data_IF_594906452592
#
_entry.id   IF_594906452592
#
_cell.length_a   1.000
_cell.length_b   1.000
_cell.length_c   1.000
_cell.angle_alpha   90.00
_cell.angle_beta   90.00
_cell.angle_gamma   90.00
#
_symmetry.space_group_name_H-M   'P 1'
#
loop_
_entity.id
_entity.type
_entity.pdbx_description
1 polymer ?
#
# COMPACT_ATOMS: atom_id res chain seq x y z
N UNK A 1 -19.14 -26.10 26.30
CA UNK A 1 -18.91 -24.77 26.58
C UNK A 1 -17.60 -24.47 27.08
N UNK A 2 -17.07 -24.38 25.61
CA UNK A 2 -15.37 -24.38 25.91
C UNK A 2 -14.87 -23.24 24.94
N UNK A 3 -15.30 -21.70 25.35
CA UNK A 3 -14.84 -20.88 25.09
C UNK A 3 -13.30 -20.42 26.28
N UNK A 4 -12.24 -20.61 26.03
CA UNK A 4 -10.90 -19.72 26.57
C UNK A 4 -10.25 -20.46 26.44
N UNK A 5 -8.73 -20.52 25.08
CA UNK A 5 -7.58 -20.70 25.40
C UNK A 5 -6.81 -19.26 23.94
N UNK A 6 -7.73 -18.27 23.75
CA UNK A 6 -6.73 -17.12 23.18
C UNK A 6 -6.10 -16.27 24.36
N UNK A 7 -4.57 -16.50 24.19
CA UNK A 7 -3.80 -15.45 25.20
C UNK A 7 -4.57 -14.08 25.16
N UNK A 8 -5.26 -13.95 25.78
CA UNK A 8 -5.66 -12.42 26.35
C UNK A 8 -4.67 -11.71 26.90
N UNK A 9 -4.36 -10.50 26.70
CA UNK A 9 -3.61 -9.78 26.95
C UNK A 9 -3.99 -8.92 28.88
N UNK A 10 -3.14 -9.45 29.56
CA UNK A 10 -3.05 -9.21 31.26
C UNK A 10 -3.74 -7.64 31.18
N UNK A 11 -4.93 -7.69 32.18
CA UNK A 11 -5.41 -5.89 32.25
C UNK A 11 -4.20 -4.95 32.47
N UNK A 12 -3.17 -5.63 33.35
CA UNK A 12 -2.00 -4.33 33.37
C UNK A 12 -1.45 -4.12 32.85
N UNK A 13 -1.23 -4.80 31.59
CA UNK A 13 -0.42 -4.15 30.02
C UNK A 13 -1.51 -3.52 29.56
N UNK A 14 -2.69 -3.15 29.02
CA UNK A 14 -4.01 -2.18 28.53
C UNK A 14 -3.77 -1.32 29.16
N UNK A 15 -3.66 -0.32 27.98
CA UNK A 15 -3.82 0.87 28.81
C UNK A 15 -5.38 1.06 28.11
N UNK A 16 -5.87 2.00 29.39
CA UNK A 16 -7.21 2.39 30.11
C UNK A 16 -8.52 2.83 28.56
N UNK A 17 -7.10 3.34 27.87
CA UNK A 17 -8.03 4.25 26.73
C UNK A 17 -8.57 3.46 25.69
N UNK A 18 -7.63 3.00 25.27
CA UNK A 18 -7.78 1.86 24.14
C UNK A 18 -8.03 0.25 24.07
N UNK A 19 -7.71 0.43 25.81
CA UNK A 19 -8.07 -0.93 25.60
C UNK A 19 -6.84 -2.42 25.23
N UNK A 20 -6.27 -2.00 24.29
CA UNK A 20 -4.91 -2.54 24.06
C UNK A 20 -3.84 -2.55 24.70
N UNK A 21 -2.50 -3.02 24.30
CA UNK A 21 -1.41 -3.56 24.52
C UNK A 21 -0.61 -2.09 24.28
N UNK A 22 -0.21 -1.65 25.83
CA UNK A 22 0.87 -0.21 25.68
C UNK A 22 1.98 -0.54 24.81
N UNK A 23 2.12 0.41 23.85
CA UNK A 23 3.42 0.55 23.09
C UNK A 23 4.13 1.54 23.37
N UNK A 24 3.75 2.61 23.81
CA UNK A 24 4.73 3.66 24.68
C UNK A 24 4.16 4.34 25.85
N UNK A 25 4.02 3.21 26.96
CA UNK A 25 3.36 3.75 28.39
C UNK A 25 3.70 5.24 29.05
N UNK A 26 2.91 5.96 29.38
CA UNK A 26 3.23 7.12 29.86
C UNK A 26 2.80 7.66 31.25
N UNK A 27 2.57 7.79 31.74
CA UNK A 27 2.27 8.43 33.38
C UNK A 27 1.84 9.63 33.15
N UNK A 28 0.57 10.13 34.04
CA UNK A 28 0.03 11.58 34.28
C UNK A 28 0.50 11.82 35.34
N UNK A 29 0.57 13.11 36.32
CA UNK A 29 0.64 13.84 37.29
C UNK A 29 0.02 12.83 38.25
N UNK A 30 -1.48 12.23 38.06
CA UNK A 30 -2.07 11.53 39.06
C UNK A 30 -1.66 10.50 38.92
N UNK A 31 -0.42 9.51 38.64
CA UNK A 31 0.10 8.60 38.93
C UNK A 31 -0.90 7.16 37.51
N UNK A 32 -1.61 7.77 36.98
CA UNK A 32 -2.55 6.97 36.13
C UNK A 32 -1.51 6.50 34.51
N UNK A 33 -1.09 5.80 34.10
CA UNK A 33 -0.05 5.82 32.77
C UNK A 33 -1.14 5.31 31.67
N UNK A 34 -1.07 5.50 30.53
CA UNK A 34 -1.69 5.71 29.37
C UNK A 34 -0.94 4.97 28.53
N UNK A 35 -1.09 4.91 27.41
CA UNK A 35 -0.41 5.03 25.96
C UNK A 35 -0.33 5.81 25.19
N UNK A 36 0.82 6.51 24.79
CA UNK A 36 1.55 8.16 24.40
C UNK A 36 0.19 8.61 23.77
N UNK A 37 -0.11 7.77 22.20
CA UNK A 37 -0.74 8.72 21.24
C UNK A 37 -2.16 8.50 21.61
N UNK A 38 -2.52 7.57 22.81
CA UNK A 38 -4.18 7.62 23.11
C UNK A 38 -4.28 8.48 24.19
N UNK A 39 -2.95 9.23 25.41
CA UNK A 39 -3.67 10.33 25.54
C UNK A 39 -3.15 11.28 25.08
N UNK A 40 -2.40 11.76 24.19
CA UNK A 40 -2.02 12.77 23.59
C UNK A 40 -2.97 13.25 22.57
N UNK A 41 -3.33 12.44 22.22
CA UNK A 41 -5.33 12.56 21.53
C UNK A 41 -6.58 12.79 22.73
N UNK A 42 -6.32 12.56 23.39
CA UNK A 42 -7.36 12.79 24.94
C UNK A 42 -7.08 14.06 24.95
N UNK A 43 -5.98 14.82 25.19
CA UNK A 43 -5.64 16.05 25.83
C UNK A 43 -5.93 16.74 24.17
N UNK A 44 -5.67 16.52 23.24
CA UNK A 44 -5.77 17.39 22.23
C UNK A 44 -7.52 17.45 22.05
N UNK A 45 -7.95 16.71 22.20
CA UNK A 45 -9.72 16.97 21.92
C UNK A 45 -10.09 17.97 23.22
N UNK A 46 -9.55 18.66 23.54
CA UNK A 46 -9.68 19.86 24.90
C UNK A 46 -10.42 19.47 26.07
N UNK A 47 -9.44 17.98 26.67
CA UNK A 47 -10.02 17.66 27.69
C UNK A 47 -9.02 17.65 28.69
N UNK A 48 -9.22 18.32 29.75
CA UNK A 48 -8.59 18.43 30.64
C UNK A 48 -8.47 17.52 32.07
N UNK A 49 -8.64 16.68 32.14
CA UNK A 49 -9.01 15.65 33.19
C UNK A 49 -8.51 14.49 33.07
N UNK A 50 -8.02 13.79 33.98
CA UNK A 50 -7.31 12.22 33.93
C UNK A 50 -8.70 11.42 33.59
N UNK A 51 -8.42 10.43 32.56
CA UNK A 51 -9.83 9.54 31.85
C UNK A 51 -10.34 8.47 32.92
N UNK A 52 -9.38 7.89 34.08
CA UNK A 52 -9.80 7.10 35.00
C UNK A 52 -10.15 7.72 36.64
N UNK A 53 -9.82 8.82 36.55
CA UNK A 53 -9.60 9.69 37.98
C UNK A 53 -10.82 10.10 38.11
N UNK A 54 -10.78 11.11 36.65
CA UNK A 54 -11.59 12.31 36.74
C UNK A 54 -10.97 13.63 36.92
N UNK A 55 -10.10 13.87 37.88
CA UNK A 55 -9.20 14.63 38.30
C UNK A 55 -9.02 15.92 37.68
N UNK A 56 -8.80 16.65 37.40
CA UNK A 56 -8.34 18.01 36.91
C UNK A 56 -6.90 17.85 36.77
N UNK A 57 -6.08 17.73 35.81
CA UNK A 57 -4.88 18.08 35.56
C UNK A 57 -4.15 19.07 36.33
N UNK A 58 -3.21 19.28 37.10
CA UNK A 58 -2.61 20.49 36.92
C UNK A 58 -1.60 21.28 35.60
N UNK A 59 -1.09 20.02 35.58
CA UNK A 59 -0.30 20.48 34.01
C UNK A 59 -0.42 19.21 32.87
N UNK A 60 0.05 18.52 31.69
CA UNK A 60 -0.22 18.34 30.77
C UNK A 60 0.94 17.43 30.30
N UNK A 61 1.76 17.53 31.35
CA UNK A 61 3.05 16.90 31.31
C UNK A 61 2.79 15.01 31.56
N UNK A 62 3.42 14.59 30.43
CA UNK A 62 3.65 12.98 30.20
C UNK A 62 5.14 12.05 30.36
N UNK A 63 5.22 11.41 31.70
CA UNK A 63 6.41 10.94 32.11
C UNK A 63 6.39 9.42 31.59
N UNK A 64 7.72 9.09 30.73
CA UNK A 64 7.08 7.70 30.23
C UNK A 64 7.71 6.48 31.50
N UNK A 65 6.94 5.66 31.30
CA UNK A 65 7.13 4.49 32.26
C UNK A 65 7.49 3.36 31.74
N UNK A 66 9.35 3.66 32.11
CA UNK A 66 10.00 2.87 31.37
C UNK A 66 10.16 1.39 32.35
N UNK A 67 9.42 1.50 33.46
CA UNK A 67 9.03 0.10 34.37
C UNK A 67 8.53 -1.06 33.77
N UNK A 68 6.88 -0.13 33.73
CA UNK A 68 5.84 -0.78 33.03
C UNK A 68 6.19 -1.64 31.40
N UNK A 69 6.97 -0.60 30.52
CA UNK A 69 7.50 -0.63 29.38
C UNK A 69 8.39 -2.07 29.47
N UNK A 70 9.76 -2.60 30.62
CA UNK A 70 10.13 -3.55 30.90
C UNK A 70 9.43 -4.42 31.36
N UNK A 71 8.50 -4.54 32.36
CA UNK A 71 7.23 -5.71 32.43
C UNK A 71 6.87 -5.96 31.70
N UNK A 72 6.43 -5.26 30.42
CA UNK A 72 5.57 -5.68 29.08
C UNK A 72 6.33 -6.74 28.48
N UNK A 73 7.48 -5.67 28.32
CA UNK A 73 8.96 -6.15 27.24
C UNK A 73 9.10 -7.88 27.99
N UNK A 74 9.43 -8.02 29.17
CA UNK A 74 9.37 -9.61 29.66
C UNK A 74 8.37 -10.16 30.09
N UNK A 75 6.87 -10.10 30.02
CA UNK A 75 5.84 -11.16 29.90
C UNK A 75 5.80 -11.00 28.51
N UNK A 76 6.49 -10.03 27.54
CA UNK A 76 5.98 -10.60 26.12
C UNK A 76 7.05 -11.79 25.80
N UNK A 77 8.13 -11.28 26.84
CA UNK A 77 9.59 -12.57 26.06
C UNK A 77 8.76 -13.84 26.61
N UNK A 78 7.88 -13.71 27.65
CA UNK A 78 7.12 -15.38 28.11
C UNK A 78 6.16 -16.11 27.41
N UNK A 79 4.70 -14.98 26.90
CA UNK A 79 4.40 -15.57 25.71
C UNK A 79 4.16 -16.20 24.98
N UNK A 80 5.27 -16.23 24.43
CA UNK A 80 5.73 -17.11 23.01
C UNK A 80 6.52 -18.00 23.45
N UNK A 81 6.63 -18.54 24.54
CA UNK A 81 7.49 -19.85 25.28
C UNK A 81 6.48 -21.30 25.27
N UNK A 82 4.84 -20.49 25.56
CA UNK A 82 4.17 -21.88 26.26
C UNK A 82 2.87 -22.17 25.11
N UNK A 83 3.22 -22.15 23.85
CA UNK A 83 2.10 -22.74 23.00
C UNK A 83 2.26 -23.52 22.36
N UNK A 84 3.69 -24.50 22.82
CA UNK A 84 3.63 -25.70 22.37
C UNK A 84 4.07 -26.83 22.85
N UNK A 85 4.51 -26.63 24.43
CA UNK A 85 4.74 -27.73 25.38
C UNK A 85 3.88 -27.76 27.02
N UNK A 86 3.22 -28.16 27.15
CA UNK A 86 2.49 -29.10 28.14
C UNK A 86 3.49 -30.16 27.82
N UNK A 87 4.63 -30.12 28.93
CA UNK A 87 4.76 -31.21 29.80
C UNK A 87 6.46 -31.28 29.38
N UNK A 88 7.06 -30.78 30.64
CA UNK A 88 8.82 -31.39 31.09
C UNK A 88 9.82 -30.27 30.24
N UNK A 89 10.66 -29.88 31.52
CA UNK A 89 11.93 -29.60 30.91
C UNK A 89 12.03 -27.98 30.99
N UNK A 90 13.04 -27.55 31.85
CA UNK A 90 13.71 -26.43 32.09
C UNK A 90 14.31 -26.30 30.80
N UNK A 91 14.15 -25.31 30.26
CA UNK A 91 14.69 -24.35 28.89
C UNK A 91 14.59 -22.98 28.66
N UNK A 92 15.70 -22.50 28.91
CA UNK A 92 15.67 -21.33 28.77
C UNK A 92 15.04 -20.77 27.49
N UNK A 93 14.36 -19.65 27.60
CA UNK A 93 13.32 -18.98 26.60
C UNK A 93 14.12 -18.82 25.77
N UNK A 94 13.89 -19.52 24.52
CA UNK A 94 14.50 -18.75 22.92
C UNK A 94 14.01 -17.46 22.60
N UNK A 95 14.79 -16.45 23.12
CA UNK A 95 14.05 -15.13 23.26
C UNK A 95 14.25 -14.21 21.62
N UNK A 96 12.93 -13.50 21.16
CA UNK A 96 13.24 -13.42 19.87
C UNK A 96 14.15 -12.66 19.83
N UNK A 97 14.99 -12.03 20.71
CA UNK A 97 16.04 -11.24 20.70
C UNK A 97 17.30 -12.02 20.11
N UNK A 98 17.27 -13.77 20.51
CA UNK A 98 18.17 -14.43 20.02
C UNK A 98 17.72 -14.73 18.35
N UNK A 99 16.14 -14.50 17.71
CA UNK A 99 15.53 -14.82 16.52
C UNK A 99 16.40 -13.46 15.83
N UNK A 100 16.26 -12.12 16.02
CA UNK A 100 16.34 -10.99 15.73
C UNK A 100 18.33 -11.33 15.38
N UNK A 101 18.77 -11.41 16.10
CA UNK A 101 20.73 -11.43 16.06
C UNK A 101 20.91 -12.79 15.35
N UNK A 102 20.12 -13.77 15.39
CA UNK A 102 20.58 -14.89 14.47
C UNK A 102 20.18 -14.89 13.11
N UNK A 103 19.14 -13.77 12.68
CA UNK A 103 19.10 -13.44 11.21
C UNK A 103 20.31 -12.44 10.71
N UNK A 104 20.60 -11.63 11.56
CA UNK A 104 21.35 -10.82 10.83
C UNK A 104 22.86 -11.33 11.42
N UNK A 105 23.42 -12.02 12.10
CA UNK A 105 24.76 -12.77 12.19
C UNK A 105 24.72 -13.60 10.41
N UNK A 106 26.06 -13.41 10.11
CA UNK A 106 26.52 -14.04 8.99
C UNK A 106 26.53 -15.52 9.36
N UNK A 107 27.04 -15.77 10.26
CA UNK A 107 27.39 -16.87 10.55
C UNK A 107 26.78 -18.38 11.05
N UNK A 108 25.40 -17.58 10.85
CA UNK A 108 23.76 -18.53 10.96
C UNK A 108 23.62 -19.04 9.54
N UNK A 109 23.62 -20.59 9.67
CA UNK A 109 23.47 -21.02 8.80
C UNK A 109 21.99 -20.58 7.96
N UNK A 110 22.03 -20.50 6.47
CA UNK A 110 20.30 -20.24 6.08
C UNK A 110 19.39 -21.05 6.19
N UNK A 111 19.44 -22.27 6.83
CA UNK A 111 18.32 -23.53 7.27
C UNK A 111 17.47 -22.42 8.70
N UNK A 112 18.99 -22.16 9.32
CA UNK A 112 18.49 -21.74 10.48
C UNK A 112 17.36 -20.22 10.43
N UNK A 113 18.37 -19.05 9.33
CA UNK A 113 17.00 -17.79 8.75
C UNK A 113 15.70 -18.56 8.81
N UNK A 114 16.24 -19.42 7.43
CA UNK A 114 14.42 -19.58 7.00
C UNK A 114 13.33 -19.84 8.36
N UNK A 115 14.07 -20.93 9.07
CA UNK A 115 13.03 -21.68 10.07
C UNK A 115 12.62 -20.16 11.17
N UNK A 116 13.60 -19.13 11.51
CA UNK A 116 13.53 -17.99 12.58
C UNK A 116 12.46 -17.22 11.33
N UNK A 117 12.79 -16.69 10.30
CA UNK A 117 11.69 -16.24 9.49
C UNK A 117 10.28 -16.79 9.91
N UNK A 118 10.09 -18.37 9.94
CA UNK A 118 8.73 -18.98 9.44
C UNK A 118 8.63 -18.76 10.69
N UNK A 119 8.96 -19.05 11.96
CA UNK A 119 8.53 -18.15 13.05
C UNK A 119 8.22 -16.67 12.87
N UNK A 120 8.75 -15.93 12.84
CA UNK A 120 8.61 -14.20 12.56
C UNK A 120 6.95 -14.70 11.77
N UNK A 121 6.96 -14.81 10.77
CA UNK A 121 5.82 -15.06 9.41
C UNK A 121 4.42 -15.77 10.45
N UNK A 122 4.78 -16.97 11.43
CA UNK A 122 3.11 -16.78 11.92
C UNK A 122 3.19 -15.82 13.13
N UNK A 123 3.81 -15.56 13.92
CA UNK A 123 3.48 -14.42 15.13
C UNK A 123 3.08 -12.98 13.65
N UNK A 124 3.09 -12.70 12.98
CA UNK A 124 2.75 -11.93 11.96
C UNK A 124 1.14 -12.38 11.38
N UNK A 125 1.13 -13.08 11.47
CA UNK A 125 -0.52 -14.04 11.05
C UNK A 125 -1.42 -14.07 11.83
N UNK A 126 -0.78 -14.65 12.87
CA UNK A 126 -2.23 -15.30 13.89
C UNK A 126 -2.37 -14.31 14.85
N UNK A 127 -1.98 -13.56 15.22
CA UNK A 127 -1.60 -12.31 16.23
C UNK A 127 -1.36 -11.13 16.28
N UNK A 128 -2.51 -10.12 16.60
CA UNK A 128 -1.97 -8.77 16.50
C UNK A 128 -1.49 -8.50 17.68
N UNK A 129 -1.60 -9.10 19.06
CA UNK A 129 -0.15 -9.12 20.11
C UNK A 129 0.86 -9.01 19.34
N UNK A 130 1.22 -10.63 18.71
CA UNK A 130 2.51 -11.16 17.82
C UNK A 130 3.09 -10.05 17.37
N UNK A 131 2.28 -9.55 16.22
CA UNK A 131 2.79 -8.38 15.20
C UNK A 131 3.00 -7.03 16.44
N UNK A 132 2.99 -6.60 17.41
CA UNK A 132 2.71 -5.53 18.13
C UNK A 132 4.07 -5.82 18.89
N UNK A 133 4.02 -7.25 18.86
CA UNK A 133 5.68 -7.61 19.31
C UNK A 133 6.91 -7.30 18.42
N UNK A 134 6.70 -7.76 17.11
CA UNK A 134 7.04 -7.22 15.99
C UNK A 134 7.86 -5.90 15.45
N UNK A 135 6.76 -5.62 15.79
CA UNK A 135 7.54 -3.29 15.50
C UNK A 135 7.95 -3.42 16.87
N UNK A 136 7.94 -3.67 18.04
CA UNK A 136 8.39 -3.11 19.33
C UNK A 136 10.04 -3.82 19.06
N UNK A 137 10.05 -4.79 18.93
CA UNK A 137 11.53 -5.22 18.88
C UNK A 137 12.19 -4.92 17.55
N UNK A 138 11.73 -4.20 16.86
CA UNK A 138 12.19 -3.75 15.77
C UNK A 138 13.10 -4.76 14.48
N UNK A 139 11.54 -5.52 14.08
CA UNK A 139 12.19 -6.56 13.30
C UNK A 139 11.55 -5.78 11.77
N UNK A 140 11.21 -5.14 11.83
CA UNK A 140 10.61 -4.21 10.44
C UNK A 140 12.50 -4.20 9.61
N UNK A 141 12.96 -3.12 10.30
CA UNK A 141 14.73 -2.94 10.03
C UNK A 141 15.54 -3.81 9.27
N UNK A 142 14.94 -5.28 10.16
CA UNK A 142 16.01 -6.20 10.04
C UNK A 142 15.32 -6.66 8.45
N UNK A 143 14.29 -6.82 8.79
CA UNK A 143 13.76 -7.46 7.19
C UNK A 143 14.25 -6.78 6.45
N UNK A 144 14.08 -5.69 6.26
CA UNK A 144 14.32 -5.01 5.03
C UNK A 144 16.26 -5.22 4.91
N UNK A 145 16.79 -4.87 5.97
CA UNK A 145 18.56 -5.20 5.76
C UNK A 145 18.36 -6.48 5.25
N UNK A 146 17.58 -7.61 5.41
CA UNK A 146 17.93 -9.07 4.69
C UNK A 146 17.07 -9.02 3.35
N UNK A 147 16.36 -8.35 2.89
CA UNK A 147 15.93 -8.14 1.43
C UNK A 147 16.99 -7.35 0.95
N UNK A 148 17.68 -6.27 1.18
CA UNK A 148 17.60 -5.14 0.53
C UNK A 148 19.49 -4.72 0.29
N UNK A 149 19.83 -5.70 1.40
CA UNK A 149 21.00 -4.74 1.77
C UNK A 149 22.18 -6.67 2.03
N UNK A 150 21.70 -7.54 1.71
CA UNK A 150 22.46 -8.66 1.58
C UNK A 150 22.83 -9.49 -0.22
N UNK A 151 23.34 -9.79 0.18
CA UNK A 151 24.08 -10.32 -1.51
C UNK A 151 22.79 -11.25 -2.24
N UNK A 152 22.52 -10.80 -3.45
CA UNK A 152 21.42 -11.83 -3.65
C UNK A 152 21.89 -12.97 -4.25
N UNK A 153 22.12 -14.01 -3.42
CA UNK A 153 22.40 -15.22 -4.23
C UNK A 153 21.21 -16.35 -4.23
N UNK A 154 21.27 -17.36 -5.64
CA UNK A 154 19.90 -18.09 -5.72
C UNK A 154 19.71 -18.97 -4.48
N UNK A 155 20.49 -19.35 -3.63
CA UNK A 155 20.20 -19.76 -2.43
C UNK A 155 19.38 -18.92 -1.53
N UNK A 156 19.06 -17.88 -1.89
CA UNK A 156 18.53 -16.97 -1.02
C UNK A 156 17.30 -16.58 -1.36
N UNK A 157 16.77 -16.76 -2.28
CA UNK A 157 15.55 -15.98 -3.04
C UNK A 157 14.49 -17.00 -1.89
N UNK A 158 14.16 -18.01 -1.47
CA UNK A 158 13.13 -18.06 -0.60
C UNK A 158 13.24 -17.57 0.72
N UNK A 159 14.52 -17.57 1.43
CA UNK A 159 15.15 -16.32 2.79
C UNK A 159 13.87 -14.78 2.03
N UNK A 160 14.45 -14.42 0.94
CA UNK A 160 13.73 -12.99 0.18
C UNK A 160 12.31 -13.09 0.14
N UNK A 161 12.21 -14.30 -0.15
CA UNK A 161 10.25 -14.22 -0.38
C UNK A 161 9.52 -13.98 0.72
N UNK A 162 9.83 -15.02 2.08
CA UNK A 162 9.36 -14.87 3.15
C UNK A 162 9.66 -13.83 3.84
N UNK A 163 11.12 -12.72 3.89
CA UNK A 163 11.16 -11.41 4.91
C UNK A 163 10.37 -10.52 3.83
N UNK A 164 10.15 -10.26 2.47
CA UNK A 164 8.90 -9.91 1.95
C UNK A 164 7.51 -9.97 2.12
N UNK A 165 7.12 -11.25 2.65
CA UNK A 165 5.73 -11.57 2.78
C UNK A 165 5.47 -10.94 4.35
N UNK A 166 6.70 -11.46 5.43
CA UNK A 166 7.01 -10.47 6.34
C UNK A 166 6.81 -9.10 6.58
N UNK A 167 7.23 -8.05 5.90
CA UNK A 167 7.58 -7.22 5.58
C UNK A 167 6.54 -6.36 5.35
N UNK A 168 5.33 -7.19 4.63
CA UNK A 168 4.37 -6.23 3.90
C UNK A 168 3.48 -7.01 5.02
N UNK A 169 3.08 -7.73 5.41
CA UNK A 169 2.43 -7.98 7.10
C UNK A 169 2.78 -6.79 8.11
N UNK A 170 3.61 -6.45 7.94
CA UNK A 170 4.04 -5.70 9.17
C UNK A 170 3.91 -4.14 8.64
N UNK A 171 3.72 -3.87 7.68
CA UNK A 171 4.01 -2.73 6.56
C UNK A 171 2.29 -1.99 7.05
N UNK A 172 0.92 -1.94 7.83
CA UNK A 172 0.83 -0.68 8.33
C UNK A 172 1.07 -0.01 9.24
N UNK A 173 2.12 -0.63 10.02
CA UNK A 173 2.57 0.31 11.04
C UNK A 173 3.46 1.49 11.17
N UNK A 174 3.13 2.59 10.21
CA UNK A 174 3.75 3.74 10.56
C UNK A 174 5.12 3.85 10.25
N UNK A 175 6.50 2.52 10.10
CA UNK A 175 7.36 2.43 10.10
C UNK A 175 8.28 2.16 8.67
N UNK A 176 7.14 2.65 7.62
CA UNK A 176 7.74 3.18 6.39
C UNK A 176 8.50 3.68 6.42
N UNK A 177 9.55 5.13 7.26
CA UNK A 177 10.44 5.40 7.04
C UNK A 177 11.95 4.79 7.34
N UNK A 178 11.45 3.58 7.56
CA UNK A 178 12.81 2.26 7.13
C UNK A 178 13.44 2.21 5.85
N UNK A 179 12.08 2.25 4.96
CA UNK A 179 12.43 2.13 3.46
C UNK A 179 12.94 2.85 2.70
N UNK A 180 13.23 4.03 3.63
CA UNK A 180 14.23 5.60 3.04
C UNK A 180 16.01 4.41 2.61
N UNK A 181 16.08 3.63 3.38
CA UNK A 181 17.59 2.82 3.41
C UNK A 181 18.15 2.66 1.50
N UNK A 182 16.14 2.02 0.84
CA UNK A 182 16.12 2.07 -0.37
C UNK A 182 16.87 2.89 -1.42
N UNK A 183 17.26 4.36 -0.67
CA UNK A 183 17.63 5.60 -1.38
C UNK A 183 19.13 5.68 -1.54
N UNK A 184 19.83 4.52 -0.91
CA UNK A 184 20.90 4.01 -1.52
C UNK A 184 21.52 3.50 -2.52
N UNK A 185 22.50 3.28 -2.96
CA UNK A 185 22.97 3.14 -4.44
C UNK A 185 22.33 1.69 -4.39
N UNK A 186 23.34 0.74 -3.41
CA UNK A 186 23.19 -0.73 -3.17
C UNK A 186 22.06 -1.29 -3.04
N UNK A 187 21.51 -0.54 -2.00
CA UNK A 187 19.99 -1.24 -2.22
C UNK A 187 18.71 -1.19 -3.07
N UNK A 188 18.93 0.25 -3.30
CA UNK A 188 18.44 0.34 -4.68
C UNK A 188 18.38 -0.92 -5.61
N UNK A 189 19.77 -0.98 -6.03
CA UNK A 189 20.14 -2.02 -7.06
C UNK A 189 19.34 -3.25 -6.67
N UNK A 190 19.49 -3.44 -5.43
CA UNK A 190 19.00 -5.28 -5.08
C UNK A 190 17.67 -5.25 -5.58
N UNK A 191 16.67 -3.67 -4.93
CA UNK A 191 15.41 -3.51 -5.29
C UNK A 191 15.08 -4.08 -7.08
N UNK A 192 15.81 -3.28 -7.72
CA UNK A 192 15.87 -3.62 -9.04
C UNK A 192 15.97 -5.16 -9.61
N UNK A 193 17.28 -5.21 -9.06
CA UNK A 193 17.53 -6.69 -9.61
C UNK A 193 16.39 -8.11 -9.44
N UNK A 194 15.47 -7.90 -8.13
CA UNK A 194 14.52 -8.48 -7.62
C UNK A 194 13.13 -8.18 -8.22
N UNK A 195 12.66 -7.41 -8.61
CA UNK A 195 11.85 -6.83 -9.48
C UNK A 195 11.93 -7.65 -11.19
N UNK A 196 13.51 -7.36 -11.50
CA UNK A 196 13.58 -8.45 -12.77
C UNK A 196 13.74 -9.82 -12.83
N UNK A 197 14.30 -10.33 -12.07
CA UNK A 197 14.68 -11.77 -12.00
C UNK A 197 14.13 -12.46 -10.91
N UNK A 198 13.32 -11.99 -9.74
CA UNK A 198 12.32 -12.66 -9.16
C UNK A 198 11.54 -13.67 -9.26
N UNK A 199 10.74 -14.28 -8.28
CA UNK A 199 10.08 -15.36 -9.03
C UNK A 199 8.44 -14.38 -8.55
N UNK A 200 7.41 -14.74 -9.35
CA UNK A 200 6.08 -14.24 -9.49
C UNK A 200 6.12 -13.54 -8.09
N UNK A 201 5.75 -14.07 -7.49
CA UNK A 201 5.47 -14.02 -5.70
C UNK A 201 6.38 -12.79 -4.86
N UNK A 202 7.25 -12.86 -5.29
CA UNK A 202 8.36 -11.95 -5.22
C UNK A 202 8.28 -10.50 -5.91
N UNK A 203 7.69 -10.22 -7.00
CA UNK A 203 7.14 -9.23 -8.17
C UNK A 203 5.86 -8.46 -7.77
N UNK A 204 5.05 -9.60 -7.13
CA UNK A 204 3.77 -9.48 -6.68
C UNK A 204 4.14 -8.28 -4.89
N UNK A 205 5.13 -9.18 -4.45
CA UNK A 205 5.46 -8.36 -2.76
C UNK A 205 5.61 -7.05 -2.89
N UNK A 206 7.10 -7.37 -3.96
CA UNK A 206 7.58 -5.51 -4.05
C UNK A 206 6.80 -4.76 -4.82
N UNK A 207 5.72 -4.99 -5.88
CA UNK A 207 4.30 -4.17 -5.97
C UNK A 207 3.17 -3.38 -4.92
N UNK A 208 3.03 -4.41 -4.33
CA UNK A 208 2.36 -4.18 -2.98
C UNK A 208 3.24 -3.29 -2.06
N UNK A 209 4.38 -3.45 -2.11
CA UNK A 209 5.29 -2.43 -0.99
C UNK A 209 6.07 -1.06 -1.69
N UNK A 210 5.82 -1.02 -2.99
CA UNK A 210 5.81 0.33 -3.99
C UNK A 210 4.87 1.41 -3.70
N UNK A 211 3.25 0.38 -3.84
CA UNK A 211 2.28 0.69 -3.18
C UNK A 211 2.36 1.39 -1.97
N UNK A 212 2.41 0.91 -1.13
CA UNK A 212 2.89 1.49 0.29
C UNK A 212 3.91 2.29 0.15
N UNK A 213 4.89 2.29 -0.09
CA UNK A 213 6.19 3.33 -0.34
C UNK A 213 4.89 5.12 -0.95
N UNK A 214 4.42 4.65 -2.20
CA UNK A 214 3.95 6.01 -2.88
C UNK A 214 2.21 6.56 -1.97
N UNK A 215 2.39 5.89 -1.24
CA UNK A 215 0.51 6.42 -0.62
C UNK A 215 1.53 7.19 0.83
N UNK A 216 2.36 6.85 1.24
CA UNK A 216 3.19 7.50 2.65
C UNK A 216 3.53 8.71 2.14
N UNK A 217 3.56 9.87 3.32
CA UNK A 217 3.84 11.23 3.26
C UNK A 217 5.71 10.73 3.60
N UNK A 218 6.11 10.15 4.34
CA UNK A 218 7.66 9.93 4.27
C UNK A 218 8.29 9.37 3.52
N UNK A 219 8.05 8.89 2.50
CA UNK A 219 9.04 8.30 1.31
C UNK A 219 8.34 8.64 -0.24
N UNK A 220 7.73 9.88 0.01
CA UNK A 220 7.91 10.74 -1.06
C UNK A 220 9.10 11.16 -1.54
N UNK A 221 10.63 11.23 -1.44
CA UNK A 221 11.49 11.17 -2.42
C UNK A 221 11.87 9.57 -3.14
N UNK A 222 11.67 8.55 -1.92
CA UNK A 222 11.93 7.58 -2.61
C UNK A 222 10.79 7.03 -3.64
N UNK A 223 9.43 7.54 -3.58
CA UNK A 223 8.67 7.18 -4.67
C UNK A 223 9.51 8.14 -6.46
N UNK A 224 9.34 9.30 -5.97
CA UNK A 224 9.94 9.76 -6.98
C UNK A 224 11.66 8.93 -7.64
N UNK A 225 12.25 8.62 -6.72
CA UNK A 225 13.28 7.89 -7.38
C UNK A 225 12.58 6.25 -8.29
N UNK A 226 11.70 5.61 -7.29
CA UNK A 226 11.11 4.76 -7.93
C UNK A 226 10.53 5.00 -9.67
N UNK A 227 10.10 6.35 -9.58
CA UNK A 227 9.26 6.35 -10.32
C UNK A 227 10.30 7.07 -11.62
N UNK A 228 11.37 7.57 -11.72
CA UNK A 228 12.08 7.89 -12.40
C UNK A 228 13.17 6.59 -13.21
N UNK A 229 13.51 5.73 -12.18
CA UNK A 229 13.82 4.37 -12.74
C UNK A 229 12.87 3.39 -14.22
N UNK A 230 13.85 3.87 -14.80
CA UNK A 230 13.27 3.11 -16.27
C UNK A 230 13.05 1.40 -15.76
N UNK A 231 14.26 0.85 -15.06
CA UNK A 231 13.91 -0.67 -15.28
C UNK A 231 12.95 -1.16 -14.37
N UNK A 232 12.07 -0.43 -13.17
CA UNK A 232 11.49 -0.48 -12.50
C UNK A 232 9.77 -0.17 -12.95
N UNK A 233 9.95 1.18 -14.28
CA UNK A 233 8.76 0.95 -14.87
C UNK A 233 8.34 0.03 -15.93
N UNK A 234 9.56 -0.24 -16.40
CA UNK A 234 9.91 -1.58 -17.32
C UNK A 234 9.01 -2.86 -16.99
N UNK A 235 9.45 -3.10 -15.96
CA UNK A 235 8.55 -4.51 -14.78
C UNK A 235 7.82 -4.49 -15.00
N UNK A 236 7.22 -2.76 -14.42
CA UNK A 236 5.78 -2.91 -14.08
C UNK A 236 4.81 -2.64 -15.14
N UNK A 237 5.04 -2.27 -16.31
CA UNK A 237 4.37 -2.18 -17.83
C UNK A 237 4.27 -3.79 -17.97
N UNK A 238 5.56 -4.31 -18.01
CA UNK A 238 5.47 -6.09 -18.10
C UNK A 238 4.68 -6.43 -17.61
N UNK A 239 4.59 -6.45 -16.04
CA UNK A 239 3.27 -7.02 -15.24
C UNK A 239 2.11 -6.65 -15.57
N UNK A 240 1.56 -5.52 -16.14
CA UNK A 240 0.03 -5.16 -16.52
C UNK A 240 -0.28 -6.20 -17.71
N UNK A 241 1.03 -5.99 -18.90
CA UNK A 241 1.04 -6.37 -20.16
C UNK A 241 0.47 -7.71 -20.31
N UNK A 242 0.72 -8.25 -19.04
CA UNK A 242 0.80 -10.10 -18.60
C UNK A 242 -0.42 -10.68 -17.66
N UNK A 243 -1.70 -9.39 -17.85
CA UNK A 243 -2.30 -9.51 -16.97
C UNK A 243 -3.60 -10.66 -17.30
N UNK A 244 -3.17 -11.32 -18.58
CA UNK A 244 -3.80 -12.34 -18.66
C UNK A 244 -3.26 -13.77 -17.80
N UNK A 245 -2.13 -13.95 -17.59
CA UNK A 245 -1.55 -14.91 -17.22
C UNK A 245 -1.28 -14.87 -15.73
N UNK A 246 -1.08 -13.39 -15.18
CA UNK A 246 -1.06 -13.08 -13.83
C UNK A 246 -1.88 -12.09 -12.95
N UNK A 247 -3.13 -12.74 -12.89
CA UNK A 247 -4.12 -11.79 -12.19
C UNK A 247 -3.70 -11.09 -11.03
N UNK A 248 -2.70 -11.24 -10.08
CA UNK A 248 -2.44 -11.02 -8.49
C UNK A 248 -1.30 -10.08 -8.92
N UNK A 249 -0.09 -10.62 -9.90
CA UNK A 249 0.75 -9.41 -9.83
C UNK A 249 0.42 -8.25 -11.31
N UNK A 250 -0.69 -8.91 -11.98
CA UNK A 250 -0.81 -7.03 -12.21
C UNK A 250 -2.37 -6.23 -11.63
N UNK A 251 -2.62 -6.86 -10.84
CA UNK A 251 -3.39 -6.32 -10.09
C UNK A 251 -2.75 -5.32 -9.05
N UNK A 252 -1.63 -5.75 -8.51
CA UNK A 252 -0.39 -5.29 -7.62
C UNK A 252 0.29 -4.38 -8.52
N UNK A 253 0.61 -4.76 -9.83
CA UNK A 253 1.37 -3.81 -10.28
C UNK A 253 0.50 -2.79 -10.65
N UNK A 254 -0.70 -2.38 -11.06
CA UNK A 254 -1.87 -1.59 -11.54
C UNK A 254 -1.93 -0.20 -10.51
N UNK A 255 -2.06 -1.31 -9.13
CA UNK A 255 -1.69 -0.04 -7.43
C UNK A 255 -0.37 0.47 -7.54
N UNK A 256 0.70 -0.41 -7.90
CA UNK A 256 2.19 0.50 -7.73
C UNK A 256 2.18 1.55 -8.71
N UNK A 257 1.72 1.44 -9.66
CA UNK A 257 1.79 2.15 -11.03
C UNK A 257 1.12 3.59 -10.86
N UNK A 258 -0.09 3.27 -10.07
CA UNK A 258 -1.16 4.51 -9.71
C UNK A 258 -0.47 5.04 -8.95
N UNK A 259 0.28 4.49 -7.69
CA UNK A 259 0.49 4.95 -6.51
C UNK A 259 1.64 6.28 -6.74
N UNK A 260 2.68 5.55 -8.34
CA UNK A 260 3.60 6.46 -8.34
C UNK A 260 2.92 7.78 -9.30
N UNK A 261 2.34 7.68 -10.25
CA UNK A 261 1.70 8.29 -11.25
C UNK A 261 1.16 9.37 -10.44
N UNK A 262 0.06 9.24 -9.48
CA UNK A 262 -0.72 10.02 -8.44
C UNK A 262 0.28 10.52 -7.74
N UNK A 263 0.88 10.44 -6.74
CA UNK A 263 2.02 10.98 -5.66
C UNK A 263 3.01 11.82 -6.26
N UNK A 264 3.92 11.38 -7.97
CA UNK A 264 4.69 12.15 -7.98
C UNK A 264 4.48 12.81 -9.55
N UNK A 265 4.42 14.25 -9.47
CA UNK A 265 4.39 14.73 -11.05
C UNK A 265 5.51 14.35 -12.34
N UNK A 266 6.82 14.47 -11.76
CA UNK A 266 7.80 14.40 -12.55
C UNK A 266 8.06 12.72 -13.07
N UNK A 267 7.18 12.29 -12.51
CA UNK A 267 7.30 10.32 -12.73
C UNK A 267 6.36 9.85 -14.07
N UNK A 268 5.33 11.32 -13.65
CA UNK A 268 4.34 11.08 -15.12
C UNK A 268 4.90 10.93 -16.73
N UNK A 269 5.88 11.95 -16.92
CA UNK A 269 6.65 11.89 -17.58
C UNK A 269 7.43 10.51 -18.29
N UNK A 270 7.79 9.90 -17.48
CA UNK A 270 9.05 8.73 -17.58
C UNK A 270 7.98 7.61 -17.70
N UNK A 271 6.79 7.45 -16.86
CA UNK A 271 6.15 6.56 -16.80
C UNK A 271 5.55 5.91 -18.18
N UNK A 272 5.21 7.53 -19.17
CA UNK A 272 4.31 7.63 -19.94
C UNK A 272 5.95 7.35 -21.57
N UNK A 273 6.36 7.64 -21.45
CA UNK A 273 7.72 6.86 -22.15
C UNK A 273 8.07 5.40 -21.91
N UNK A 274 7.92 5.15 -20.50
CA UNK A 274 7.92 3.46 -20.76
C UNK A 274 6.56 2.61 -21.03
N UNK A 275 5.77 3.05 -21.39
CA UNK A 275 4.46 2.55 -21.75
C UNK A 275 3.42 2.10 -20.74
N UNK A 276 3.19 2.93 -19.97
CA UNK A 276 2.47 3.22 -18.46
C UNK A 276 1.25 2.75 -19.01
N UNK A 277 0.63 3.96 -20.08
CA UNK A 277 -0.74 4.11 -21.08
C UNK A 277 -1.33 2.60 -21.26
N UNK A 278 -0.25 1.87 -22.30
CA UNK A 278 -0.73 0.62 -23.03
C UNK A 278 -1.00 -0.14 -22.27
N UNK A 279 0.17 -0.53 -20.63
CA UNK A 279 -0.28 -1.53 -19.78
C UNK A 279 -1.45 -1.23 -18.97
N UNK A 280 -1.55 -0.24 -18.71
CA UNK A 280 -3.07 0.01 -17.70
C UNK A 280 -4.28 0.12 -18.60
N UNK A 281 -4.05 0.42 -20.09
CA UNK A 281 -5.20 0.20 -20.57
C UNK A 281 -5.27 -1.35 -21.37
N UNK A 282 -4.47 -2.28 -20.92
CA UNK A 282 -4.89 -4.25 -21.66
C UNK A 282 -5.41 -4.56 -19.90
N UNK A 283 -4.61 -3.88 -18.77
CA UNK A 283 -5.22 -4.56 -17.73
C UNK A 283 -6.33 -3.99 -17.71
N UNK A 284 -7.05 -3.00 -18.14
CA UNK A 284 -8.05 -2.21 -17.95
C UNK A 284 -9.27 -3.41 -18.54
N UNK A 285 -8.75 -3.63 -20.09
CA UNK A 285 -9.40 -4.39 -20.95
C UNK A 285 -9.92 -5.61 -20.89
N UNK A 286 -9.10 -6.49 -19.38
CA UNK A 286 -9.63 -7.80 -18.85
C UNK A 286 -10.44 -7.42 -18.36
N UNK A 287 -11.33 -6.48 -17.94
CA UNK A 287 -12.68 -6.92 -16.60
C UNK A 287 -12.35 -5.93 -15.55
N UNK A 288 -13.05 -5.97 -14.58
CA UNK A 288 -13.52 -5.58 -13.43
C UNK A 288 -12.50 -6.52 -12.35
N UNK A 289 -11.24 -5.25 -12.01
CA UNK A 289 -10.20 -6.35 -11.26
C UNK A 289 -10.50 -5.24 -10.06
N UNK A 290 -9.87 -5.83 -8.96
CA UNK A 290 -10.13 -5.76 -7.58
C UNK A 290 -9.18 -3.66 -7.80
N UNK A 291 -7.66 -3.66 -8.45
CA UNK A 291 -7.55 -2.80 -8.54
C UNK A 291 -7.58 -1.71 -9.35
N UNK A 292 -8.84 -1.47 -9.85
CA UNK A 292 -9.44 -0.78 -11.37
C UNK A 292 -9.55 0.53 -10.85
N UNK A 293 -9.93 0.75 -10.50
CA UNK A 293 -10.23 2.30 -9.43
C UNK A 293 -8.73 3.63 -9.61
N UNK A 294 -7.98 2.42 -9.01
CA UNK A 294 -6.16 2.48 -8.79
C UNK A 294 -5.81 2.94 -10.35
N UNK A 295 -6.32 1.92 -11.45
CA UNK A 295 -6.08 1.81 -12.54
C UNK A 295 -6.30 3.11 -13.24
N UNK A 296 -7.54 4.08 -13.09
CA UNK A 296 -8.54 4.46 -13.27
C UNK A 296 -7.86 5.95 -13.20
N UNK A 297 -7.44 6.09 -11.98
CA UNK A 297 -6.81 7.61 -11.31
C UNK A 297 -5.61 7.61 -12.01
N UNK A 298 -5.03 6.46 -12.21
CA UNK A 298 -3.66 6.68 -12.85
C UNK A 298 -3.51 6.82 -14.60
N UNK A 299 -4.84 6.66 -14.97
CA UNK A 299 -5.04 6.95 -16.38
C UNK A 299 -5.61 8.44 -16.24
N UNK A 300 -6.21 8.88 -15.63
CA UNK A 300 -7.00 10.39 -15.35
C UNK A 300 -5.79 11.03 -15.32
N UNK A 301 -4.79 11.11 -14.51
CA UNK A 301 -3.66 11.85 -14.41
C UNK A 301 -2.37 12.26 -15.63
N UNK A 302 -2.29 10.65 -16.21
CA UNK A 302 -1.37 10.38 -17.29
C UNK A 302 -2.18 10.83 -18.76
N UNK A 303 -3.54 11.52 -18.10
CA UNK A 303 -4.11 11.95 -19.64
C UNK A 303 -4.32 13.55 -19.40
N UNK A 304 -3.62 13.55 -18.45
CA UNK A 304 -3.34 15.52 -18.13
C UNK A 304 -2.28 15.77 -19.10
N UNK A 305 -1.47 15.24 -19.45
CA UNK A 305 -0.02 15.45 -19.93
C UNK A 305 -0.08 15.16 -21.62
N UNK A 306 0.61 16.05 -22.39
CA UNK A 306 0.24 16.23 -23.80
C UNK A 306 0.49 14.63 -24.32
N UNK A 307 1.48 13.87 -24.02
CA UNK A 307 2.67 12.68 -24.12
C UNK A 307 1.45 11.83 -23.95
N UNK A 308 0.86 12.04 -22.51
CA UNK A 308 -0.15 10.66 -22.57
C UNK A 308 -0.95 10.35 -23.61
N UNK A 309 -1.96 11.38 -23.48
CA UNK A 309 -3.15 11.82 -24.25
C UNK A 309 -2.69 11.25 -25.82
N UNK A 310 -1.78 11.50 -26.53
CA UNK A 310 -1.34 11.13 -27.62
C UNK A 310 -0.98 10.05 -27.75
N UNK A 311 -0.49 9.19 -26.58
CA UNK A 311 -0.39 7.48 -26.06
C UNK A 311 -1.65 6.84 -26.01
N UNK A 312 -2.75 7.71 -25.32
CA UNK A 312 -3.70 7.26 -24.81
C UNK A 312 -5.04 6.91 -26.10
N UNK A 313 -4.52 7.74 -27.05
CA UNK A 313 -5.67 7.59 -28.47
C UNK A 313 -5.15 6.47 -29.13
N UNK A 314 -3.69 6.61 -29.47
CA UNK A 314 -2.69 6.08 -30.32
C UNK A 314 -2.86 4.09 -29.73
N UNK A 315 -3.14 4.07 -28.38
CA UNK A 315 -3.47 2.39 -27.84
C UNK A 315 -5.18 2.12 -27.51
N UNK A 316 -6.05 3.50 -27.76
CA UNK A 316 -7.57 3.06 -28.03
C UNK A 316 -8.09 3.38 -26.97
N UNK A 317 -7.02 3.66 -25.72
CA UNK A 317 -7.44 3.91 -24.47
C UNK A 317 -9.32 4.36 -23.90
N UNK A 318 -9.38 5.13 -25.25
CA UNK A 318 -10.75 5.57 -25.48
C UNK A 318 -11.83 4.65 -25.14
N UNK A 319 -11.70 3.35 -26.08
CA UNK A 319 -12.62 2.70 -26.29
C UNK A 319 -12.90 1.96 -24.51
N UNK A 320 -11.63 1.58 -23.78
CA UNK A 320 -11.79 1.40 -22.76
C UNK A 320 -12.45 2.29 -21.60
N UNK A 321 -11.48 3.36 -21.74
CA UNK A 321 -12.48 4.40 -20.76
C UNK A 321 -13.79 4.40 -21.20
N UNK A 322 -14.78 4.14 -22.12
CA UNK A 322 -15.96 4.43 -22.16
C UNK A 322 -16.53 3.21 -21.55
N UNK A 323 -15.73 2.20 -21.77
CA UNK A 323 -16.28 0.84 -21.40
C UNK A 323 -16.73 1.15 -19.58
N UNK A 324 -15.60 1.88 -19.13
CA UNK A 324 -15.63 2.17 -17.54
C UNK A 324 -16.28 3.28 -16.76
N UNK A 325 -17.19 4.25 -17.61
CA UNK A 325 -18.14 5.40 -17.56
C UNK A 325 -19.03 4.64 -16.56
N UNK A 326 -19.78 3.45 -16.57
CA UNK A 326 -20.73 3.04 -15.92
C UNK A 326 -20.33 2.00 -15.12
N UNK A 327 -19.03 1.01 -15.53
CA UNK A 327 -18.99 -0.66 -14.49
C UNK A 327 -18.27 -0.64 -13.86
N UNK A 328 -18.19 0.66 -12.43
CA UNK A 328 -17.57 0.40 -11.32
C UNK A 328 -18.41 0.20 -10.24
N UNK A 329 -18.62 -0.80 -9.80
CA UNK A 329 -19.32 -0.50 -8.70
C UNK A 329 -19.30 -0.77 -7.30
N UNK A 330 -17.99 0.20 -6.63
CA UNK A 330 -17.74 0.29 -5.72
C UNK A 330 -16.90 1.17 -5.44
N UNK A 331 -17.73 2.86 -4.64
CA UNK A 331 -17.07 4.13 -4.52
C UNK A 331 -17.05 4.80 -6.10
N UNK A 332 -17.74 6.30 -6.22
CA UNK A 332 -17.95 6.84 -7.31
C UNK A 332 -16.78 7.12 -7.68
N UNK A 333 -15.73 7.18 -6.86
CA UNK A 333 -14.49 7.80 -7.98
C UNK A 333 -14.21 6.76 -9.00
N UNK A 334 -13.93 5.72 -9.61
CA UNK A 334 -13.77 5.74 -10.29
C UNK A 334 -14.08 5.55 -12.02
N UNK A 335 -15.94 6.03 -11.65
CA UNK A 335 -16.57 6.68 -12.81
C UNK A 335 -15.93 8.00 -13.07
N UNK A 336 -15.87 8.74 -11.77
CA UNK A 336 -15.51 10.23 -11.94
C UNK A 336 -13.67 10.12 -12.99
N UNK A 337 -12.94 9.34 -12.65
CA UNK A 337 -11.96 8.99 -12.94
C UNK A 337 -11.72 8.61 -14.54
N UNK A 338 -12.58 7.93 -14.73
CA UNK A 338 -12.80 7.34 -16.60
C UNK A 338 -13.50 8.83 -17.02
N UNK A 339 -14.26 9.54 -16.59
CA UNK A 339 -15.21 10.50 -17.54
C UNK A 339 -14.14 11.63 -17.55
N UNK A 340 -12.91 11.82 -16.48
CA UNK A 340 -12.34 12.80 -16.24
C UNK A 340 -10.69 12.59 -17.33
N UNK A 341 -10.80 11.13 -17.73
CA UNK A 341 -9.58 11.07 -18.94
C UNK A 341 -10.42 11.11 -19.98
N UNK A 342 -11.39 10.67 -20.12
CA UNK A 342 -12.08 10.79 -21.04
C UNK A 342 -12.45 12.32 -21.97
N UNK A 343 -12.59 13.11 -20.66
CA UNK A 343 -12.71 14.41 -21.27
C UNK A 343 -11.47 15.49 -21.41
N UNK A 344 -10.36 14.53 -21.00
CA UNK A 344 -9.22 15.35 -21.34
C UNK A 344 -8.30 14.73 -22.91
N UNK A 345 -8.66 13.42 -22.90
CA UNK A 345 -8.68 12.69 -24.35
C UNK A 345 -9.24 13.89 -25.50
N UNK A 346 -10.43 14.09 -25.32
CA UNK A 346 -11.67 14.32 -26.66
C UNK A 346 -11.67 15.93 -26.29
N UNK A 347 -11.03 16.42 -25.59
CA UNK A 347 -10.81 18.09 -25.82
C UNK A 347 -9.57 18.06 -26.66
N UNK A 348 -8.05 17.57 -26.59
CA UNK A 348 -7.27 17.37 -27.14
C UNK A 348 -7.43 16.92 -28.69
N UNK A 349 -8.52 15.72 -28.79
CA UNK A 349 -8.44 15.49 -30.05
C UNK A 349 -9.66 15.35 -30.65
N UNK A 350 -9.88 15.42 -31.93
CA UNK A 350 -10.89 14.71 -32.84
C UNK A 350 -11.43 13.54 -33.36
N UNK A 351 -10.30 12.99 -33.25
CA UNK A 351 -10.12 11.35 -33.76
C UNK A 351 -10.86 10.83 -32.20
N UNK A 352 -9.98 11.17 -30.61
CA UNK A 352 -10.72 10.90 -29.76
C UNK A 352 -12.14 10.89 -29.36
N UNK A 353 -13.10 11.99 -29.90
CA UNK A 353 -14.28 12.37 -29.96
C UNK A 353 -14.96 11.53 -30.59
N UNK A 354 -14.80 10.96 -32.44
CA UNK A 354 -15.10 10.60 -32.89
C UNK A 354 -14.81 8.91 -32.49
N UNK A 355 -14.08 8.57 -32.22
CA UNK A 355 -14.03 7.46 -30.94
C UNK A 355 -14.74 7.18 -30.26
N UNK A 356 -14.85 8.07 -28.92
CA UNK A 356 -15.55 8.12 -28.13
C UNK A 356 -17.16 7.28 -28.61
N UNK A 357 -17.91 8.53 -29.40
CA UNK A 357 -19.38 8.52 -30.30
C UNK A 357 -19.24 6.86 -30.82
N UNK A 358 -18.26 6.66 -31.34
CA UNK A 358 -18.38 5.13 -32.25
C UNK A 358 -18.44 4.33 -31.15
N UNK A 359 -17.49 4.05 -29.77
CA UNK A 359 -17.72 3.10 -28.68
C UNK A 359 -19.21 3.55 -27.81
N UNK A 360 -19.95 4.35 -28.43
CA UNK A 360 -21.43 4.58 -27.18
C UNK A 360 -21.68 5.59 -26.48
N UNK A 361 -20.29 6.15 -25.87
CA UNK A 361 -20.00 7.12 -24.68
C UNK A 361 -21.31 8.18 -24.81
N UNK A 362 -21.96 8.06 -25.37
CA UNK A 362 -23.20 9.37 -25.43
C UNK A 362 -24.23 7.99 -24.27
N UNK A 363 -24.34 7.30 -24.79
CA UNK A 363 -25.71 6.17 -24.06
C UNK A 363 -25.19 5.96 -22.13
N UNK A 364 -23.67 5.60 -22.32
CA UNK A 364 -23.07 5.49 -20.86
C UNK A 364 -23.24 6.98 -19.92
N UNK A 365 -22.93 7.99 -20.49
CA UNK A 365 -23.12 8.92 -20.23
C UNK A 365 -24.25 9.57 -19.48
N UNK A 366 -25.29 9.37 -20.24
CA UNK A 366 -26.76 9.47 -19.84
C UNK A 366 -27.21 8.61 -19.32
N UNK A 367 -26.82 7.20 -19.03
CA UNK A 367 -27.05 5.93 -17.57
C UNK A 367 -26.54 6.44 -16.71
N UNK A 368 -25.38 7.15 -16.92
CA UNK A 368 -24.81 7.73 -15.52
C UNK A 368 -25.26 8.93 -14.88
N UNK A 369 -26.20 9.77 -15.63
CA UNK A 369 -26.58 10.88 -15.02
C UNK A 369 -27.46 10.82 -14.29
N UNK A 370 -28.40 9.53 -15.13
CA UNK A 370 -29.37 8.80 -14.37
C UNK A 370 -29.07 8.38 -12.72
N UNK A 371 -27.97 7.93 -12.84
CA UNK A 371 -27.22 7.15 -11.77
C UNK A 371 -27.19 7.97 -10.10
N UNK A 372 -27.49 7.28 -9.18
CA UNK A 372 -27.02 8.16 -7.61
C UNK A 372 -26.12 8.31 -7.70
N UNK A 373 -25.00 9.24 -8.71
CA UNK A 373 -23.27 9.45 -8.92
C UNK A 373 -23.38 11.02 -8.08
N UNK A 374 -21.91 11.48 -7.37
CA UNK A 374 -21.79 12.46 -7.35
C UNK A 374 -22.03 13.68 -8.16
N UNK A 375 -22.20 14.73 -7.64
CA UNK A 375 -22.22 16.13 -8.29
C UNK A 375 -20.97 16.42 -9.43
N UNK A 376 -20.06 16.32 -9.26
CA UNK A 376 -18.27 17.05 -10.03
C UNK A 376 -18.79 15.32 -11.15
N UNK A 377 -19.13 14.24 -11.05
CA UNK A 377 -19.29 13.69 -11.79
C UNK A 377 -20.15 13.70 -13.52
N UNK A 378 -21.72 14.20 -12.33
CA UNK A 378 -22.66 14.69 -13.13
C UNK A 378 -22.69 16.23 -13.74
N UNK A 379 -21.68 16.81 -13.44
CA UNK A 379 -21.46 18.00 -14.01
C UNK A 379 -19.79 17.40 -14.89
N UNK A 380 -19.23 17.00 -14.80
CA UNK A 380 -17.68 16.44 -16.29
C UNK A 380 -18.82 15.75 -16.87
N UNK A 381 -19.81 14.94 -16.73
CA UNK A 381 -20.29 13.97 -17.63
C UNK A 381 -21.27 14.99 -18.54
N UNK A 382 -22.08 16.06 -17.98
CA UNK A 382 -22.72 17.23 -19.02
C UNK A 382 -21.96 17.68 -19.92
N UNK A 383 -20.41 18.29 -19.43
CA UNK A 383 -19.45 18.99 -20.05
C UNK A 383 -19.12 18.17 -21.45
N UNK A 384 -18.90 17.01 -21.10
CA UNK A 384 -18.24 15.85 -21.76
C UNK A 384 -19.35 15.94 -22.99
N UNK A 385 -20.80 15.68 -22.71
CA UNK A 385 -21.99 15.56 -23.43
C UNK A 385 -21.86 17.08 -24.80
N UNK A 386 -21.73 17.77 -24.16
CA UNK A 386 -21.92 18.87 -24.68
C UNK A 386 -20.18 19.23 -25.93
N UNK A 387 -19.28 18.60 -25.72
CA UNK A 387 -18.23 18.37 -26.33
C UNK A 387 -18.67 17.48 -27.37
N UNK A 388 -19.06 16.51 -27.22
CA UNK A 388 -19.31 15.61 -28.15
C UNK A 388 -20.50 16.12 -29.19
N UNK A 389 -21.43 16.71 -28.51
CA UNK A 389 -22.44 16.97 -29.44
C UNK A 389 -22.25 18.08 -30.40
N UNK A 390 -20.99 19.37 -29.88
CA UNK A 390 -20.37 19.55 -31.32
C UNK A 390 -19.67 19.60 -32.34
N UNK A 391 -18.98 18.27 -32.02
CA UNK A 391 -18.27 17.83 -33.19
C UNK A 391 -19.15 17.03 -33.65
N UNK A 392 -20.20 16.45 -33.18
CA UNK A 392 -21.28 15.58 -34.31
C UNK A 392 -21.98 16.65 -35.21
N UNK A 393 -22.39 17.99 -34.77
CA UNK A 393 -22.85 19.02 -35.47
C UNK A 393 -21.65 19.74 -36.73
N UNK A 394 -20.51 19.20 -36.30
CA UNK A 394 -19.55 19.40 -37.66
C UNK A 394 -19.26 18.90 -38.39
N UNK A 395 -19.38 17.21 -38.22
CA UNK A 395 -19.47 16.63 -38.77
C UNK A 395 -20.71 16.10 -39.83
N UNK A 396 -21.92 16.23 -39.30
CA UNK A 396 -23.30 17.10 -40.11
C UNK A 396 -22.81 17.69 -41.34
N UNK A 397 -22.49 18.63 -40.79
CA UNK A 397 -22.43 19.91 -41.63
C UNK A 397 -21.08 20.26 -42.47
N UNK A 398 -20.23 19.35 -42.55
CA UNK A 398 -19.24 18.50 -43.54
C UNK A 398 -19.41 17.71 -44.53
N UNK A 399 -20.42 16.49 -44.27
CA UNK A 399 -20.99 15.88 -45.42
C UNK A 399 -22.32 16.17 -45.71
N UNK A 400 -23.05 17.52 -45.94
CA UNK A 400 -24.11 18.22 -47.12
C UNK A 400 -23.16 19.20 -47.58
#
# INVERSE_FOLDING_TARGET
>A
MDDENKMSIPLLFRCPISLDLFTDPVTLSTGQTYDRPSIEKWLAGGNSTCPVTMQRLPDFSVVPNHTLRQYIDRWLLRGVADHRNSQQGSGIPISLTILKTGLLSSETPLAAKLEALRKVRVLSTESDVGKSFLIQLDFFPVLVHLVFQCPLEKANLELVELALDCILRLSPSNNLNYLNVLKQDAAFSSLVVLLEQGSSKMKTFLCILIEAISTSTTTKELCSLLGQSQPVLQVLVSLLLQSKTNEQASDAAAAAMAGICTSVESSRADAIKEGAVEGLAEYLSTGVRRNASSALAAMEVLMGEENGRKAGVHVGAVRVMVKWVFRVSSKEEGSERAVGALMAMCRASSRARKEALAAGAVTQLLLLLQSQCGGTTKARARALLKLLRSSWEEDNETRS
#
